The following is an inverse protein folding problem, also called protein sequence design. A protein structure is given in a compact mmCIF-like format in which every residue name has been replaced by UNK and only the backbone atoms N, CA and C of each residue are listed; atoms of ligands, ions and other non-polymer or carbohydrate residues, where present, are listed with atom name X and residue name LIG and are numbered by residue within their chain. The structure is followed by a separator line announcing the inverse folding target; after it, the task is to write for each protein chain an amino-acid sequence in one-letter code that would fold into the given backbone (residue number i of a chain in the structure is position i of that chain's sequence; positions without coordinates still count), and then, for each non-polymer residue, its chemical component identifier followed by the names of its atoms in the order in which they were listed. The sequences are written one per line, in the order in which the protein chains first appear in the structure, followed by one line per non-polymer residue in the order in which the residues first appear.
data_IF_877589279862
#
_entry.id   IF_877589279862
#
_cell.length_a   1.000
_cell.length_b   1.000
_cell.length_c   1.000
_cell.angle_alpha   90.00
_cell.angle_beta   90.00
_cell.angle_gamma   90.00
#
_symmetry.space_group_name_H-M   'P 1'
#
loop_
_entity.id
_entity.type
_entity.pdbx_description
1 polymer ?
#
# COMPACT_ATOMS: atom_id res chain seq x y z
N UNK A 1 -12.13 5.02 -17.86
CA UNK A 1 -10.55 5.53 -17.04
C UNK A 1 -10.31 6.54 -17.12
N UNK A 2 -9.80 7.53 -16.12
CA UNK A 2 -9.39 8.65 -16.38
C UNK A 2 -8.09 8.64 -16.27
N UNK A 3 -7.42 9.50 -17.45
CA UNK A 3 -5.49 9.45 -17.85
C UNK A 3 -4.93 10.44 -17.54
N UNK A 4 -5.73 11.34 -18.18
CA UNK A 4 -4.91 13.00 -18.19
C UNK A 4 -5.69 13.94 -17.10
N UNK A 5 -5.16 15.18 -17.35
CA UNK A 5 -5.71 16.42 -16.28
C UNK A 5 -6.58 16.81 -16.91
N UNK A 6 -6.88 16.93 -18.16
CA UNK A 6 -8.04 17.16 -19.10
C UNK A 6 -9.08 16.40 -18.92
N UNK A 7 -8.85 15.31 -18.93
CA UNK A 7 -9.95 14.56 -18.50
C UNK A 7 -10.70 14.05 -17.42
N UNK A 8 -9.66 14.76 -16.37
CA UNK A 8 -10.12 14.66 -15.22
C UNK A 8 -10.99 16.17 -14.64
N UNK A 9 -10.46 17.03 -15.16
CA UNK A 9 -11.01 18.53 -15.11
C UNK A 9 -12.74 18.11 -15.91
N UNK A 10 -12.77 17.89 -17.39
CA UNK A 10 -13.83 17.69 -17.63
C UNK A 10 -15.01 16.52 -16.83
N UNK A 11 -14.56 15.93 -16.47
CA UNK A 11 -15.43 14.69 -15.39
C UNK A 11 -16.09 15.38 -14.59
N UNK A 12 -15.09 16.17 -13.30
CA UNK A 12 -15.17 17.22 -12.48
C UNK A 12 -15.82 18.55 -12.85
N UNK A 13 -16.28 19.26 -13.95
CA UNK A 13 -17.08 20.05 -14.06
C UNK A 13 -17.92 19.59 -14.86
N UNK A 14 -18.30 18.28 -15.59
CA UNK A 14 -19.78 17.39 -15.66
C UNK A 14 -20.69 16.96 -14.73
N UNK A 15 -19.92 16.46 -13.14
CA UNK A 15 -20.45 16.22 -11.98
C UNK A 15 -20.57 17.60 -10.88
N UNK A 16 -20.24 18.53 -11.28
CA UNK A 16 -20.71 20.02 -10.33
C UNK A 16 -22.10 20.17 -11.47
N UNK A 17 -22.53 20.32 -10.03
CA UNK A 17 -24.14 21.26 -10.05
C UNK A 17 -23.81 22.60 -9.81
N UNK A 18 -25.23 23.54 -9.75
CA UNK A 18 -24.76 24.78 -8.97
C UNK A 18 -24.88 25.11 -7.54
N UNK A 19 -24.33 23.65 -6.97
CA UNK A 19 -24.04 24.23 -5.18
C UNK A 19 -22.82 24.63 -5.53
N UNK A 20 -23.28 25.60 -4.36
CA UNK A 20 -21.46 25.77 -3.59
C UNK A 20 -20.70 24.87 -2.68
N UNK A 21 -21.00 23.74 -2.56
CA UNK A 21 -20.30 23.30 -1.30
C UNK A 21 -20.14 21.25 -2.20
N UNK A 22 -19.19 21.57 -2.57
CA UNK A 22 -18.51 19.95 -3.11
C UNK A 22 -17.50 19.59 -2.29
N UNK A 23 -17.23 17.82 -1.97
CA UNK A 23 -16.21 17.53 -2.08
C UNK A 23 -15.60 16.64 -2.84
N UNK A 24 -14.71 16.30 -3.26
CA UNK A 24 -14.18 15.56 -4.07
C UNK A 24 -13.79 14.90 -3.97
N UNK A 25 -13.67 13.53 -3.97
CA UNK A 25 -13.22 12.09 -3.81
C UNK A 25 -12.03 11.38 -5.03
N UNK A 26 -11.35 11.22 -4.77
CA UNK A 26 -10.70 10.91 -6.33
C UNK A 26 -9.99 9.93 -5.60
N UNK A 27 -9.90 8.72 -6.23
CA UNK A 27 -9.28 7.71 -5.72
C UNK A 27 -8.43 7.16 -6.79
N UNK A 28 -7.15 6.51 -6.39
CA UNK A 28 -6.01 6.28 -7.31
C UNK A 28 -5.60 7.57 -8.39
N UNK A 29 -5.47 8.50 -7.42
CA UNK A 29 -4.92 9.65 -8.48
C UNK A 29 -3.61 9.47 -9.05
N UNK A 30 -2.54 8.85 -8.82
CA UNK A 30 -2.00 8.39 -9.07
C UNK A 30 -1.85 7.58 -10.79
N UNK A 31 -3.04 7.44 -11.20
CA UNK A 31 -3.31 6.63 -12.81
C UNK A 31 -3.64 8.18 -13.68
N UNK A 32 -3.82 9.10 -12.73
CA UNK A 32 -4.20 10.56 -14.01
C UNK A 32 -2.83 11.29 -14.53
N UNK A 33 -2.34 11.30 -15.58
CA UNK A 33 -1.38 12.29 -15.49
C UNK A 33 -1.38 13.64 -15.38
N UNK A 34 -0.40 14.36 -14.90
CA UNK A 34 -0.90 15.92 -14.44
C UNK A 34 -1.90 15.92 -13.28
N UNK A 35 -2.48 15.54 -12.81
CA UNK A 35 -3.76 15.71 -11.57
C UNK A 35 -3.10 16.55 -10.85
N UNK A 36 -1.90 17.25 -10.29
CA UNK A 36 -1.66 18.11 -9.77
C UNK A 36 -2.03 19.45 -10.01
N UNK A 37 -2.13 19.82 -11.37
CA UNK A 37 -2.78 21.33 -11.79
C UNK A 37 -3.98 21.26 -11.35
N UNK A 38 -4.78 20.10 -11.53
CA UNK A 38 -6.17 20.26 -11.56
C UNK A 38 -6.78 20.42 -10.14
N UNK A 39 -6.23 19.54 -9.30
CA UNK A 39 -6.20 19.67 -7.68
C UNK A 39 -5.52 21.03 -7.11
N UNK A 40 -5.01 21.20 -7.81
CA UNK A 40 -4.37 22.84 -7.35
C UNK A 40 -5.83 24.19 -7.51
N UNK A 41 -6.07 23.89 -8.72
CA UNK A 41 -7.31 24.54 -9.48
C UNK A 41 -8.26 24.33 -8.39
N UNK A 42 -8.71 23.58 -8.41
CA UNK A 42 -10.11 23.58 -7.75
C UNK A 42 -9.51 23.16 -6.09
N UNK A 43 -8.86 23.30 -5.44
CA UNK A 43 -8.30 23.75 -3.80
C UNK A 43 -8.28 25.09 -3.84
N UNK A 44 -7.59 26.12 -4.85
CA UNK A 44 -7.72 27.72 -4.85
C UNK A 44 -8.88 27.74 -4.75
N UNK A 45 -9.82 27.00 -5.57
CA UNK A 45 -11.10 28.00 -5.65
C UNK A 45 -12.48 27.37 -4.62
N UNK A 46 -11.38 26.81 -3.27
CA UNK A 46 -12.18 26.02 -2.01
C UNK A 46 -12.78 25.48 -1.93
N UNK A 47 -12.73 24.28 -2.75
CA UNK A 47 -13.13 22.97 -2.74
C UNK A 47 -12.19 22.25 -1.63
N UNK A 48 -12.93 20.88 -0.94
CA UNK A 48 -12.64 20.10 0.35
C UNK A 48 -11.84 18.94 -0.94
N UNK A 49 -10.68 18.50 -0.75
CA UNK A 49 -10.42 17.91 -2.00
C UNK A 49 -9.69 16.16 -0.85
N UNK A 50 -10.40 15.12 -1.31
CA UNK A 50 -10.00 14.05 -0.42
C UNK A 50 -9.23 12.92 -1.98
N UNK A 51 -7.75 12.73 -1.59
CA UNK A 51 -7.34 11.70 -2.51
C UNK A 51 -6.42 10.51 -1.74
N UNK A 52 -7.05 9.43 -3.05
CA UNK A 52 -6.16 8.37 -2.60
C UNK A 52 -5.24 8.01 -3.82
N UNK A 53 -4.17 7.14 -3.11
CA UNK A 53 -3.51 6.27 -3.76
C UNK A 53 -2.47 5.35 -3.29
N UNK A 54 -1.31 4.77 -3.62
CA UNK A 54 -0.31 3.71 -3.54
C UNK A 54 0.42 4.76 -1.98
N UNK A 55 0.79 4.39 -1.45
CA UNK A 55 1.69 5.55 -0.74
C UNK A 55 2.99 5.43 -1.21
N UNK A 56 3.91 5.11 -2.06
CA UNK A 56 5.11 4.87 -2.78
C UNK A 56 5.02 5.95 -3.51
N UNK A 57 3.84 6.53 -4.35
CA UNK A 57 3.64 7.14 -5.07
C UNK A 57 3.11 8.89 -4.34
N UNK A 58 2.43 8.77 -3.68
CA UNK A 58 1.88 10.07 -2.78
C UNK A 58 2.98 10.62 -1.78
N UNK A 59 3.91 9.57 -1.17
CA UNK A 59 5.45 9.68 -0.58
C UNK A 59 6.15 10.38 -1.64
N UNK A 60 6.46 10.41 -2.70
CA UNK A 60 7.56 10.62 -3.08
C UNK A 60 7.77 12.07 -3.63
N UNK A 61 8.99 12.15 -3.11
CA UNK A 61 9.29 13.85 -3.22
C UNK A 61 9.09 14.72 -4.51
N UNK A 62 8.35 14.38 -5.62
CA UNK A 62 7.80 14.99 -6.85
C UNK A 62 6.41 15.60 -6.02
N UNK A 63 5.65 14.86 -5.35
CA UNK A 63 4.37 15.33 -4.96
C UNK A 63 4.20 15.78 -3.67
N UNK A 64 5.31 15.64 -2.92
CA UNK A 64 5.55 16.00 -1.61
C UNK A 64 6.18 17.93 -1.86
N UNK A 65 6.47 18.24 -3.31
CA UNK A 65 7.03 19.29 -4.15
C UNK A 65 5.59 20.07 -4.36
N UNK A 66 5.73 19.55 -4.73
CA UNK A 66 4.13 19.97 -6.57
C UNK A 66 2.43 20.22 -4.97
N UNK A 67 2.50 19.71 -3.91
CA UNK A 67 1.42 20.16 -3.17
C UNK A 67 1.90 20.59 -2.30
N UNK A 68 3.50 21.28 -1.88
CA UNK A 68 3.90 21.45 -0.83
C UNK A 68 3.40 22.54 0.24
N UNK A 69 3.48 22.16 1.75
CA UNK A 69 1.94 23.34 2.65
C UNK A 69 0.84 23.16 2.63
N UNK A 70 -0.01 22.37 1.61
CA UNK A 70 -1.35 22.48 1.28
C UNK A 70 -2.38 21.46 1.34
N UNK A 71 -1.64 20.35 1.85
CA UNK A 71 -2.32 19.10 2.42
C UNK A 71 -1.74 18.36 3.56
N UNK A 72 -3.07 17.59 4.04
CA UNK A 72 -2.60 16.94 5.12
C UNK A 72 -2.72 15.54 4.50
N UNK A 73 -1.43 14.56 5.53
CA UNK A 73 -1.25 13.12 4.71
C UNK A 73 -1.91 12.54 5.98
N UNK A 74 -2.83 11.24 5.21
CA UNK A 74 -3.42 10.32 6.21
C UNK A 74 -2.93 9.08 5.81
N UNK A 75 -1.64 8.22 6.37
CA UNK A 75 -1.47 7.07 6.51
C UNK A 75 -2.72 5.80 7.12
N UNK A 76 -3.06 4.89 5.81
CA UNK A 76 -3.89 3.69 6.47
C UNK A 76 -2.91 2.56 6.34
N UNK A 77 -3.11 2.20 7.78
CA UNK A 77 -2.56 0.83 7.86
C UNK A 77 -3.23 -0.48 8.40
N UNK A 78 -3.23 -2.00 7.90
CA UNK A 78 -3.64 -2.68 8.49
C UNK A 78 -4.28 -2.61 9.62
N UNK A 79 -5.72 -3.68 10.14
CA UNK A 79 -5.87 -3.08 10.99
C UNK A 79 -5.26 -3.60 12.09
N UNK A 80 -5.01 -2.84 13.58
CA UNK A 80 -4.12 -3.55 14.57
C UNK A 80 -5.41 -4.49 15.42
N UNK A 81 -5.04 -5.16 16.52
CA UNK A 81 -5.61 -6.06 16.92
C UNK A 81 -6.80 -5.49 17.83
N UNK A 82 -7.03 -4.62 17.89
CA UNK A 82 -8.44 -4.11 18.56
C UNK A 82 -8.96 -3.50 17.82
N UNK A 83 -8.62 -2.88 16.44
CA UNK A 83 -9.66 -2.87 15.61
C UNK A 83 -10.18 -4.32 15.03
N UNK A 84 -9.11 -5.35 14.96
CA UNK A 84 -9.73 -6.58 14.26
C UNK A 84 -10.67 -7.40 15.17
N UNK A 85 -10.56 -6.69 16.44
CA UNK A 85 -11.51 -7.71 17.37
C UNK A 85 -13.00 -6.62 17.29
N UNK A 86 -13.08 -5.22 16.81
CA UNK A 86 -13.76 -4.89 17.02
C UNK A 86 -14.86 -4.91 15.56
N UNK A 87 -13.77 -5.12 14.20
CA UNK A 87 -14.54 -5.57 13.09
C UNK A 87 -15.30 -6.93 13.29
N UNK A 88 -14.49 -8.08 13.87
CA UNK A 88 -15.31 -9.17 14.62
C UNK A 88 -16.11 -9.00 15.07
N UNK A 89 -16.64 -8.25 16.13
CA UNK A 89 -17.89 -8.13 16.08
C UNK A 89 -18.91 -7.46 15.32
N UNK A 90 -18.26 -6.23 14.28
CA UNK A 90 -19.18 -5.69 13.42
C UNK A 90 -19.82 -6.62 12.17
N UNK A 91 -18.87 -7.31 12.16
CA UNK A 91 -19.08 -8.59 10.99
C UNK A 91 -20.21 -9.99 11.89
N UNK A 92 -20.52 -9.89 13.17
CA UNK A 92 -20.99 -11.04 14.07
C UNK A 92 -20.15 -12.32 14.05
N UNK A 93 -18.75 -11.99 14.06
CA UNK A 93 -17.56 -13.11 14.12
C UNK A 93 -17.74 -13.77 15.67
N UNK A 94 -17.96 -15.13 15.74
CA UNK A 94 -17.12 -15.67 16.90
C UNK A 94 -16.32 -14.63 17.39
N UNK A 95 -15.67 -14.55 19.03
CA UNK A 95 -14.65 -13.83 19.35
C UNK A 95 -14.30 -15.22 20.61
N UNK A 96 -13.41 -15.80 20.63
CA UNK A 96 -13.11 -16.59 21.88
C UNK A 96 -13.18 -15.86 23.02
N UNK A 97 -13.29 -16.66 24.28
CA UNK A 97 -12.95 -16.06 25.43
C UNK A 97 -11.85 -15.92 25.89
N UNK A 98 -10.62 -16.22 25.17
CA UNK A 98 -9.54 -16.14 25.93
C UNK A 98 -8.65 -15.26 24.56
N UNK A 99 -8.77 -14.52 25.26
CA UNK A 99 -7.74 -13.08 24.34
C UNK A 99 -6.19 -13.84 23.54
N UNK A 100 -5.56 -14.67 24.29
CA UNK A 100 -4.47 -15.24 23.90
C UNK A 100 -4.88 -16.08 22.23
N UNK A 101 -5.98 -16.66 22.27
CA UNK A 101 -6.33 -17.90 21.03
C UNK A 101 -6.48 -16.26 20.10
N UNK A 102 -7.21 -15.36 20.59
CA UNK A 102 -8.19 -14.17 19.53
C UNK A 102 -6.48 -13.56 19.05
N UNK A 103 -5.57 -13.57 20.11
CA UNK A 103 -3.98 -12.44 19.09
C UNK A 103 -3.42 -13.62 18.52
N UNK A 104 -3.36 -15.29 18.77
CA UNK A 104 -2.91 -15.86 17.54
C UNK A 104 -3.41 -15.96 16.87
N UNK A 105 -4.90 -15.82 16.41
CA UNK A 105 -5.54 -15.79 15.26
C UNK A 105 -5.52 -14.87 14.19
N UNK A 106 -5.16 -13.27 15.16
CA UNK A 106 -4.78 -11.86 14.35
C UNK A 106 -3.00 -12.39 13.56
N UNK A 107 -2.23 -12.68 14.68
CA UNK A 107 -1.05 -12.96 14.11
C UNK A 107 -0.77 -14.03 12.96
N UNK A 108 -1.58 -14.82 12.79
CA UNK A 108 -1.27 -16.07 11.86
C UNK A 108 -2.18 -15.58 10.50
N UNK A 109 -3.54 -14.77 10.66
CA UNK A 109 -3.98 -14.06 9.85
C UNK A 109 -4.26 -12.82 8.86
N UNK A 110 -3.07 -11.90 9.65
CA UNK A 110 -2.66 -10.36 9.57
C UNK A 110 -4.16 -9.54 9.94
N UNK A 111 -3.71 -8.41 9.47
CA UNK A 111 -4.63 -7.16 9.50
C UNK A 111 -5.27 -6.41 8.45
N UNK A 112 -5.24 -6.97 7.47
CA UNK A 112 -6.35 -6.73 6.46
C UNK A 112 -7.56 -7.17 6.88
N UNK A 113 -8.91 -6.00 6.36
CA UNK A 113 -10.30 -6.48 6.36
C UNK A 113 -11.03 -7.38 5.90
N UNK A 114 -11.05 -7.44 5.14
CA UNK A 114 -11.02 -8.42 4.47
C UNK A 114 -11.05 -9.79 4.70
N UNK A 115 -10.17 -10.29 5.03
CA UNK A 115 -9.82 -11.49 5.77
C UNK A 115 -10.67 -11.66 6.90
N UNK A 116 -11.49 -10.94 8.00
CA UNK A 116 -12.50 -11.38 8.55
C UNK A 116 -13.90 -11.86 8.43
N UNK A 117 -13.90 -11.67 6.87
CA UNK A 117 -15.51 -11.62 6.34
C UNK A 117 -15.14 -13.39 5.84
N UNK A 118 -13.58 -14.28 5.57
CA UNK A 118 -13.48 -15.29 5.38
C UNK A 118 -13.52 -16.21 6.81
N UNK A 119 -14.47 -17.48 6.63
CA UNK A 119 -14.21 -18.33 7.77
C UNK A 119 -13.35 -19.38 7.96
N UNK A 120 -12.98 -19.96 6.46
CA UNK A 120 -12.02 -20.49 6.21
C UNK A 120 -10.47 -20.13 6.27
N UNK A 121 -9.77 -20.71 6.73
CA UNK A 121 -7.85 -20.13 7.02
C UNK A 121 -7.50 -20.29 5.68
N UNK A 122 -8.02 -21.28 4.60
CA UNK A 122 -6.91 -21.75 3.29
C UNK A 122 -7.39 -20.10 2.68
N UNK A 123 -8.77 -19.86 2.86
CA UNK A 123 -9.44 -18.72 1.74
C UNK A 123 -8.80 -17.52 2.20
N UNK A 124 -8.66 -17.40 3.24
CA UNK A 124 -7.88 -15.80 4.61
C UNK A 124 -6.35 -15.79 4.28
N UNK A 125 -5.84 -17.03 3.66
CA UNK A 125 -4.40 -17.04 3.58
C UNK A 125 -3.70 -16.94 1.80
N UNK A 126 -4.96 -17.67 1.10
CA UNK A 126 -4.89 -17.62 -0.47
C UNK A 126 -5.23 -15.78 -0.82
N UNK A 127 -6.19 -15.69 -0.44
CA UNK A 127 -6.34 -13.98 -0.14
C UNK A 127 -5.60 -12.97 0.03
N UNK A 128 -5.12 -13.05 1.19
CA UNK A 128 -3.99 -12.39 1.76
C UNK A 128 -2.52 -12.52 0.65
N UNK A 129 -2.31 -13.82 0.01
CA UNK A 129 -1.07 -14.13 -1.07
C UNK A 129 -1.12 -13.42 -1.97
N UNK A 130 -2.47 -13.64 -2.29
CA UNK A 130 -2.78 -12.64 -3.53
C UNK A 130 -3.06 -10.72 -3.88
N UNK A 131 -3.21 -10.54 -2.42
CA UNK A 131 -2.75 -8.92 -2.05
C UNK A 131 -1.08 -8.79 -2.64
N UNK A 132 -0.64 -9.68 -1.51
CA UNK A 132 0.99 -9.21 -1.36
C UNK A 132 1.67 -9.36 -2.93
N UNK A 133 0.94 -10.44 -3.75
CA UNK A 133 1.09 -10.67 -5.35
C UNK A 133 0.92 -9.17 -6.18
N UNK A 134 0.14 -8.69 -6.07
CA UNK A 134 -1.03 -7.43 -6.53
C UNK A 134 0.30 -6.52 -6.13
N UNK A 135 0.12 -5.97 -4.85
CA UNK A 135 1.32 -5.43 -4.54
C UNK A 135 3.05 -5.30 -5.01
N UNK A 136 2.96 -6.47 -5.49
CA UNK A 136 4.51 -7.18 -6.17
C UNK A 136 4.06 -6.34 -7.79
N UNK A 137 3.19 -6.98 -8.17
CA UNK A 137 2.74 -6.52 -9.86
C UNK A 137 2.63 -5.04 -10.42
N UNK A 138 1.84 -4.49 -9.49
CA UNK A 138 1.71 -3.15 -9.42
C UNK A 138 2.88 -2.10 -9.09
N UNK A 139 2.97 -2.20 -7.95
CA UNK A 139 3.93 -1.47 -7.37
C UNK A 139 5.43 -1.52 -7.39
N UNK A 140 5.77 -2.37 -7.47
CA UNK A 140 7.32 -3.11 -7.33
C UNK A 140 7.78 -2.91 -8.93
N UNK A 141 7.15 -4.48 -9.95
CA UNK A 141 7.47 -4.29 -11.08
C UNK A 141 6.88 -3.18 -11.90
N UNK A 142 6.10 -2.41 -11.54
CA UNK A 142 5.98 -1.46 -13.04
C UNK A 142 6.48 -0.01 -12.90
N UNK A 143 6.79 0.46 -11.68
CA UNK A 143 7.70 1.65 -11.17
C UNK A 143 9.29 1.03 -11.64
N UNK A 144 10.08 0.03 -11.55
CA UNK A 144 11.33 -0.38 -11.64
C UNK A 144 11.30 -1.62 -12.56
N UNK A 145 12.18 -1.47 -13.29
CA UNK A 145 12.39 -2.79 -13.88
C UNK A 145 13.28 -3.53 -13.10
N UNK A 146 13.16 -4.25 -12.59
CA UNK A 146 13.92 -5.30 -11.61
C UNK A 146 14.64 -6.41 -12.32
N UNK A 147 15.87 -5.85 -12.41
CA UNK A 147 16.92 -6.71 -13.04
C UNK A 147 17.09 -7.90 -13.17
N UNK A 148 16.37 -8.47 -11.38
CA UNK A 148 16.79 -10.06 -11.43
C UNK A 148 15.82 -10.13 -10.41
N UNK A 149 14.09 -10.55 -10.52
CA UNK A 149 13.11 -11.26 -10.14
C UNK A 149 13.47 -12.10 -8.91
N UNK A 150 13.84 -13.54 -9.52
CA UNK A 150 14.73 -14.39 -7.94
C UNK A 150 15.61 -13.82 -6.60
N UNK A 151 15.99 -12.61 -7.23
CA UNK A 151 17.04 -12.35 -6.05
C UNK A 151 16.05 -11.55 -5.47
N UNK A 152 15.34 -10.71 -6.12
CA UNK A 152 14.36 -10.09 -5.84
C UNK A 152 13.13 -10.61 -4.42
N UNK A 153 12.88 -11.67 -4.75
CA UNK A 153 11.81 -12.73 -4.49
C UNK A 153 12.61 -13.64 -2.94
N UNK A 154 13.59 -13.15 -3.27
CA UNK A 154 14.74 -14.37 -1.97
C UNK A 154 14.55 -12.91 -1.16
N UNK A 155 15.04 -11.81 -1.31
CA UNK A 155 15.53 -10.70 -0.56
C UNK A 155 14.20 -10.69 0.29
N UNK A 156 12.96 -10.48 -0.62
CA UNK A 156 11.63 -10.15 0.28
C UNK A 156 11.32 -11.23 1.23
N UNK A 157 11.43 -12.60 1.18
CA UNK A 157 11.04 -13.67 1.62
C UNK A 157 12.18 -14.09 2.97
N UNK A 158 13.61 -13.76 2.67
CA UNK A 158 14.19 -13.25 4.21
C UNK A 158 13.89 -11.95 4.95
N UNK A 159 13.53 -11.52 4.55
CA UNK A 159 12.80 -9.69 5.32
C UNK A 159 11.35 -10.44 5.88
N UNK A 160 10.71 -11.01 5.51
CA UNK A 160 9.32 -11.67 6.43
C UNK A 160 9.56 -12.60 7.07
N UNK A 161 10.81 -13.48 6.86
CA UNK A 161 10.83 -14.60 7.45
C UNK A 161 11.90 -14.40 8.67
N UNK A 162 12.04 -12.71 8.98
CA UNK A 162 13.51 -12.53 9.62
C UNK A 162 12.74 -11.24 10.43
N UNK A 163 11.29 -10.64 10.54
CA UNK A 163 10.50 -10.04 10.81
C UNK A 163 11.05 -9.82 12.36
N UNK A 164 10.77 -8.68 13.01
CA UNK A 164 11.51 -8.55 14.27
C UNK A 164 12.78 -8.83 14.14
N UNK A 165 13.52 -9.17 13.91
CA UNK A 165 14.95 -9.69 14.38
C UNK A 165 15.77 -8.77 13.82
N UNK A 166 16.99 -8.65 14.26
CA UNK A 166 17.91 -7.91 14.13
C UNK A 166 18.50 -7.98 12.84
N UNK A 167 18.42 -6.89 11.66
CA UNK A 167 19.01 -7.16 10.28
C UNK A 167 20.35 -6.75 9.82
N UNK A 168 20.70 -7.20 9.07
CA UNK A 168 22.36 -7.29 8.74
C UNK A 168 22.66 -7.58 7.12
N UNK A 169 22.83 -6.65 6.38
CA UNK A 169 22.71 -6.43 4.81
C UNK A 169 24.10 -8.01 4.79
N UNK A 170 24.95 -7.66 4.88
CA UNK A 170 26.07 -8.90 4.83
C UNK A 170 25.55 -10.19 5.14
N UNK A 171 24.62 -10.60 6.48
CA UNK A 171 24.16 -11.79 6.60
C UNK A 171 23.16 -12.11 5.26
N UNK A 172 22.43 -11.29 5.03
CA UNK A 172 21.69 -11.32 3.93
C UNK A 172 22.27 -11.57 2.66
N UNK A 173 23.36 -11.01 2.25
CA UNK A 173 24.10 -11.57 0.87
C UNK A 173 24.65 -12.43 0.99
N UNK A 174 25.19 -12.95 2.72
CA UNK A 174 26.22 -14.11 2.86
C UNK A 174 25.26 -15.79 2.73
N UNK A 175 23.84 -15.40 2.81
CA UNK A 175 22.98 -16.20 2.72
C UNK A 175 21.96 -16.11 0.87
N UNK A 176 22.00 -15.48 0.57
CA UNK A 176 21.84 -15.47 -1.18
C UNK A 176 23.10 -16.16 -1.67
N UNK A 177 23.98 -15.89 -1.41
CA UNK A 177 25.98 -16.48 -2.20
C UNK A 177 25.85 -17.80 -1.40
N UNK A 178 24.86 -18.75 -0.34
CA UNK A 178 25.15 -20.18 0.07
C UNK A 178 23.79 -20.31 -0.74
N UNK A 179 22.91 -19.54 -1.17
CA UNK A 179 21.79 -20.42 -2.04
C UNK A 179 22.18 -20.30 -3.74
N UNK A 180 23.20 -19.66 -4.26
CA UNK A 180 23.86 -19.45 -5.73
C UNK A 180 23.46 -18.37 -6.30
N UNK A 181 23.20 -17.74 -5.57
CA UNK A 181 22.73 -16.37 -6.19
C UNK A 181 24.01 -15.30 -6.06
N UNK A 182 24.30 -14.57 -7.27
CA UNK A 182 25.05 -13.78 -7.72
C UNK A 182 24.44 -12.54 -7.56
N UNK A 183 24.70 -11.42 -7.03
CA UNK A 183 24.34 -10.44 -6.60
C UNK A 183 25.17 -9.39 -6.15
N UNK A 184 24.97 -8.20 -6.06
CA UNK A 184 25.89 -7.00 -5.72
C UNK A 184 25.27 -6.38 -4.47
N UNK A 185 25.39 -5.59 -2.96
CA UNK A 185 25.00 -5.56 -2.06
C UNK A 185 24.21 -3.82 -2.43
N UNK A 186 24.69 -3.10 -3.67
CA UNK A 186 24.15 -2.07 -4.22
C UNK A 186 22.81 -2.28 -4.67
N UNK A 187 22.42 -3.58 -5.57
CA UNK A 187 21.06 -4.05 -5.64
C UNK A 187 20.27 -4.68 -4.69
N UNK A 188 20.97 -5.22 -3.88
CA UNK A 188 20.23 -5.68 -2.56
C UNK A 188 19.63 -4.52 -1.87
N UNK A 189 20.27 -3.37 -1.45
CA UNK A 189 19.85 -2.51 -0.92
C UNK A 189 18.84 -1.68 -1.84
N UNK A 190 19.03 -1.67 -3.12
CA UNK A 190 17.57 -1.21 -3.54
C UNK A 190 16.17 -1.66 -3.83
N UNK A 191 16.64 -2.85 -3.66
CA UNK A 191 15.35 -4.02 -3.19
C UNK A 191 14.81 -3.62 -2.00
N UNK A 192 15.37 -3.74 -1.19
CA UNK A 192 15.10 -3.33 0.30
C UNK A 192 14.45 -2.20 0.26
N UNK A 193 14.59 -0.77 -0.36
CA UNK A 193 14.26 0.21 -0.28
C UNK A 193 13.02 0.08 -1.25
N UNK A 194 12.79 -0.58 -2.63
CA UNK A 194 11.68 -0.94 -3.02
C UNK A 194 10.43 -1.17 -2.45
N UNK A 195 11.08 -2.23 -1.43
CA UNK A 195 10.33 -2.78 -0.57
C UNK A 195 9.40 -2.22 0.58
N UNK A 196 10.58 -1.08 1.43
CA UNK A 196 9.62 -0.26 2.17
C UNK A 196 9.11 0.60 1.32
N UNK A 197 9.19 0.95 0.28
CA UNK A 197 8.29 2.10 -0.51
C UNK A 197 6.78 1.19 -0.71
N UNK A 198 6.85 0.17 -1.03
CA UNK A 198 5.06 -0.87 -1.23
C UNK A 198 4.35 -0.85 -0.23
#
# INVERSE_FOLDING_TARGET
NIKTSEELETKIEYMLGDDENYYLFIDEVQNVFGFESVIHAYAEEGYSIFLTGSNSYLLSDEISTKLTGRYLNFETFTLDFSEYLEMKRFFKKKIDQDIYVEFEEYILNGGFPKTIEFDDIQARQTYTRGIISEIFEKDVKTRKRISNVPVYERVQSFLFYNYSAPFSLSNLLECLEKEGYKTKATTVRGYIEDLKKA
#
